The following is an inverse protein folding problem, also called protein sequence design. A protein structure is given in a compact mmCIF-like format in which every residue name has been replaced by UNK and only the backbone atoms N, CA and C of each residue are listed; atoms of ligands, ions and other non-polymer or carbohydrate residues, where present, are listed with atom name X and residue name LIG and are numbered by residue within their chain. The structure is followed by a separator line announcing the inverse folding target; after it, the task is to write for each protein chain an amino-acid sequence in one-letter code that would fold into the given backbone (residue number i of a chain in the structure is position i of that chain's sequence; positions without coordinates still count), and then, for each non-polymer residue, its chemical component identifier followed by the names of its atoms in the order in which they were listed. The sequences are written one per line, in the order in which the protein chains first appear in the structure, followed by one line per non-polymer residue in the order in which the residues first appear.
data_IF_395293959414
#
_entry.id   IF_395293959414
#
_cell.length_a   1.000
_cell.length_b   1.000
_cell.length_c   1.000
_cell.angle_alpha   90.00
_cell.angle_beta   90.00
_cell.angle_gamma   90.00
#
_symmetry.space_group_name_H-M   'P 1'
#
loop_
_entity.id
_entity.type
_entity.pdbx_description
1 polymer ?
#
# COMPACT_ATOMS: atom_id res chain seq x y z
N UNK A 1 -4.84 -3.62 -6.49
CA UNK A 1 -4.31 -2.84 -4.80
C UNK A 1 -3.72 -3.57 -4.22
N UNK A 2 -4.06 -4.78 -3.90
CA UNK A 2 -3.31 -6.04 -3.62
C UNK A 2 -1.47 -5.96 -4.51
N UNK A 3 -1.86 -5.83 -5.93
CA UNK A 3 -0.72 -6.03 -6.85
C UNK A 3 0.00 -4.67 -6.42
N UNK A 4 -0.77 -3.94 -6.43
CA UNK A 4 0.17 -2.06 -6.13
C UNK A 4 1.28 -2.47 -4.81
N UNK A 5 0.80 -3.06 -3.49
CA UNK A 5 1.71 -3.41 -2.80
C UNK A 5 2.50 -4.43 -2.95
N UNK A 6 2.21 -5.09 -3.38
CA UNK A 6 3.09 -6.51 -4.20
C UNK A 6 4.56 -6.31 -4.44
N UNK A 7 4.63 -5.13 -5.96
CA UNK A 7 5.13 -4.67 -6.70
C UNK A 7 5.76 -3.61 -6.16
N UNK A 8 5.29 -2.57 -4.66
CA UNK A 8 6.43 -1.70 -4.49
C UNK A 8 7.18 -2.02 -3.19
N UNK A 9 6.54 -3.42 -2.61
CA UNK A 9 7.58 -4.23 -1.15
C UNK A 9 8.28 -5.68 -1.80
N UNK A 10 8.20 -5.52 -3.22
CA UNK A 10 9.14 -6.66 -3.48
C UNK A 10 9.71 -7.42 -2.70
N UNK A 11 9.83 -8.85 -2.33
CA UNK A 11 11.49 -9.46 -1.40
C UNK A 11 11.34 -8.77 0.26
N UNK A 12 10.17 -7.97 0.15
CA UNK A 12 10.68 -7.58 1.94
C UNK A 12 9.04 -8.40 2.92
N UNK A 13 9.74 -8.42 3.86
CA UNK A 13 8.54 -9.22 4.77
C UNK A 13 7.84 -8.08 5.18
N UNK A 14 6.31 -8.00 5.00
CA UNK A 14 4.93 -7.46 5.17
C UNK A 14 3.77 -7.92 5.64
N UNK A 15 3.29 -7.21 6.26
CA UNK A 15 1.69 -7.59 6.75
C UNK A 15 0.79 -6.40 6.27
N UNK A 16 -0.02 -7.39 5.35
CA UNK A 16 -1.41 -6.79 4.99
C UNK A 16 -2.61 -7.05 5.42
N UNK A 17 -3.04 -6.02 5.73
CA UNK A 17 -4.75 -6.25 6.45
C UNK A 17 -5.73 -4.94 5.92
N UNK A 18 -6.58 -6.25 5.21
CA UNK A 18 -8.07 -5.45 5.09
C UNK A 18 -8.28 -4.45 6.31
N UNK A 19 -8.64 -3.35 6.29
CA UNK A 19 -9.04 -1.93 7.17
C UNK A 19 -10.56 -2.02 7.46
N UNK A 20 -10.99 -1.73 5.78
CA UNK A 20 -12.65 -1.47 5.91
C UNK A 20 -13.16 -1.15 4.11
N UNK A 21 -14.11 -1.55 4.17
CA UNK A 21 -15.14 -1.58 3.26
C UNK A 21 -15.83 -0.03 3.00
N UNK A 22 -15.57 0.79 2.25
CA UNK A 22 -16.55 1.92 2.33
C UNK A 22 -17.62 2.01 2.36
N UNK A 23 -18.62 2.98 3.05
CA UNK A 23 -20.08 2.85 3.21
C UNK A 23 -21.16 2.65 2.18
N UNK A 24 -20.19 3.02 0.57
CA UNK A 24 -21.43 2.74 -0.72
C UNK A 24 -20.33 1.15 -1.49
N UNK A 25 -19.59 0.72 -0.90
CA UNK A 25 -18.50 -0.43 -1.43
C UNK A 25 -18.02 0.06 -2.50
N UNK A 26 -17.65 1.28 -3.16
CA UNK A 26 -17.07 2.00 -4.23
C UNK A 26 -15.14 1.61 -4.00
N UNK A 27 -14.91 1.52 -2.62
CA UNK A 27 -13.70 1.72 -2.22
C UNK A 27 -13.57 0.47 -0.80
N UNK A 28 -12.09 0.29 -1.01
CA UNK A 28 -11.51 -0.88 0.03
C UNK A 28 -10.51 -0.10 0.59
N UNK A 29 -10.39 -0.12 1.79
CA UNK A 29 -9.09 0.15 2.52
C UNK A 29 -8.30 -0.59 2.99
N UNK A 30 -6.99 -0.52 2.94
CA UNK A 30 -5.74 -1.62 3.37
C UNK A 30 -5.15 -0.79 4.04
N UNK A 31 -4.46 -2.01 5.01
CA UNK A 31 -3.68 -1.58 5.93
C UNK A 31 -2.00 -2.00 5.26
N UNK A 32 -0.78 -1.50 5.16
CA UNK A 32 0.68 -2.01 5.18
C UNK A 32 1.22 -1.67 5.98
N UNK A 33 1.95 -2.73 6.57
CA UNK A 33 3.09 -2.87 7.49
C UNK A 33 4.23 -3.37 7.23
N UNK A 34 5.22 -2.56 6.76
CA UNK A 34 6.78 -3.44 6.43
C UNK A 34 7.79 -2.23 7.16
N UNK A 35 8.81 -3.37 7.44
CA UNK A 35 10.30 -2.93 8.16
C UNK A 35 10.70 -2.37 7.12
N UNK A 36 11.35 -0.98 7.41
CA UNK A 36 12.51 -0.39 6.17
C UNK A 36 12.97 0.06 6.91
N UNK A 37 14.59 0.62 6.10
CA UNK A 37 16.29 0.31 7.11
C UNK A 37 15.73 2.09 7.03
N UNK A 38 15.24 2.74 6.34
CA UNK A 38 15.40 4.02 6.42
C UNK A 38 14.22 5.10 5.46
N UNK A 39 14.39 6.57 6.10
CA UNK A 39 13.10 7.57 5.43
C UNK A 39 13.16 7.10 3.68
N UNK A 40 13.77 7.06 2.57
CA UNK A 40 14.11 6.88 1.68
C UNK A 40 13.43 5.93 1.07
N UNK A 41 13.79 4.73 1.63
CA UNK A 41 13.09 3.37 1.36
C UNK A 41 11.62 3.65 1.03
N UNK A 42 11.29 4.16 2.57
CA UNK A 42 9.70 4.27 2.71
C UNK A 42 8.63 5.45 2.26
N UNK A 43 9.47 6.37 1.51
CA UNK A 43 8.70 7.23 0.57
C UNK A 43 8.79 6.81 -0.99
N UNK A 44 10.34 5.85 -1.15
CA UNK A 44 10.07 5.20 -2.98
C UNK A 44 8.80 4.05 -2.43
N UNK A 45 8.53 3.53 -1.60
CA UNK A 45 7.19 2.88 -1.25
C UNK A 45 5.97 3.51 -1.19
N UNK A 46 5.99 4.49 -0.47
CA UNK A 46 4.84 5.47 -1.24
C UNK A 46 4.48 5.72 -2.35
N UNK A 47 5.59 6.22 -3.13
CA UNK A 47 5.28 6.82 -4.21
C UNK A 47 5.04 5.86 -5.50
N UNK A 48 5.68 4.49 -5.21
CA UNK A 48 4.98 3.22 -6.24
C UNK A 48 3.78 3.11 -5.99
N UNK A 49 2.93 3.13 -4.55
CA UNK A 49 1.27 2.63 -4.42
C UNK A 49 0.82 3.89 -5.06
N UNK A 50 1.36 4.86 -4.53
CA UNK A 50 0.11 6.37 -5.14
C UNK A 50 0.39 6.50 -6.66
N UNK A 51 1.14 6.07 -7.19
CA UNK A 51 1.17 6.02 -8.86
C UNK A 51 0.79 5.19 -9.26
N UNK A 52 -0.09 4.33 -8.68
CA UNK A 52 -0.64 2.99 -9.17
C UNK A 52 -2.00 2.97 -9.86
N UNK A 53 -2.61 2.90 -10.74
CA UNK A 53 -3.95 3.07 -11.36
C UNK A 53 -4.90 2.45 -10.85
N UNK A 54 -4.47 1.69 -10.08
CA UNK A 54 -5.74 0.90 -8.99
C UNK A 54 -6.07 1.40 -7.25
N UNK A 55 -5.28 2.54 -7.05
CA UNK A 55 -5.03 3.27 -6.10
C UNK A 55 -5.17 4.57 -5.91
N UNK A 56 -6.64 5.09 -5.00
CA UNK A 56 -7.65 6.10 -5.47
C UNK A 56 -6.37 7.28 -4.63
N UNK A 57 -6.20 6.57 -3.19
CA UNK A 57 -4.81 7.27 -2.35
C UNK A 57 -3.71 6.51 -1.79
N UNK A 58 -2.99 7.65 -1.12
CA UNK A 58 -2.33 6.65 0.22
C UNK A 58 -2.21 7.54 1.17
N UNK A 59 -2.58 7.13 2.45
CA UNK A 59 -2.27 7.71 3.89
C UNK A 59 -1.36 7.75 4.44
#
# INVERSE_FOLDING_TARGET
MVEAVENAVSGMEYDLQASNISQKGSYFSISLKVMVDNQVIRDIIYEKINNHENVKMVL
#
